data_IF_126761857225
#
_entry.id   IF_126761857225
#
_cell.length_a   1.000
_cell.length_b   1.000
_cell.length_c   1.000
_cell.angle_alpha   90.00
_cell.angle_beta   90.00
_cell.angle_gamma   90.00
#
_symmetry.space_group_name_H-M   'P 1'
#
loop_
_entity.id
_entity.type
_entity.pdbx_description
1 polymer ?
#
# COMPACT_ATOMS: atom_id res chain seq x y z
N UNK A 1 17.49 0.21 2.09
CA UNK A 1 15.41 -0.53 2.06
C UNK A 1 15.03 0.56 1.90
N UNK A 2 14.18 0.34 0.64
CA UNK A 2 13.26 1.31 0.44
C UNK A 2 11.86 1.15 1.23
N UNK A 3 11.03 2.14 1.57
CA UNK A 3 9.74 2.25 2.57
C UNK A 3 9.15 3.21 1.96
N UNK A 4 7.50 2.39 1.98
CA UNK A 4 6.60 2.81 1.32
C UNK A 4 5.81 3.53 3.26
N UNK A 5 5.29 4.48 3.03
CA UNK A 5 4.35 5.73 4.53
C UNK A 5 3.26 4.93 4.41
N UNK A 6 3.26 3.55 4.81
CA UNK A 6 1.57 2.87 4.79
C UNK A 6 1.12 3.38 5.89
N UNK A 7 -0.44 3.84 5.73
CA UNK A 7 -1.43 3.81 7.09
C UNK A 7 -1.41 2.47 7.46
N UNK A 8 -2.21 2.03 8.96
CA UNK A 8 -2.17 0.79 9.45
C UNK A 8 -2.84 -0.33 8.63
N UNK A 9 -3.97 0.32 7.98
CA UNK A 9 -4.97 -0.63 7.24
C UNK A 9 -4.39 -0.76 6.11
N UNK A 10 -3.54 -0.32 4.76
CA UNK A 10 -2.44 -0.95 4.32
C UNK A 10 -1.45 -1.47 4.43
N UNK A 11 -0.74 -1.31 5.96
CA UNK A 11 0.13 -2.17 5.63
C UNK A 11 -0.02 -3.38 6.79
N UNK A 12 -0.61 -3.29 8.03
CA UNK A 12 -0.63 -4.86 8.51
C UNK A 12 -2.16 -5.53 9.23
N UNK A 13 -2.87 -4.49 9.38
CA UNK A 13 -4.22 -4.73 10.20
C UNK A 13 -5.35 -4.93 8.44
N UNK A 14 -6.26 -5.81 8.82
CA UNK A 14 -7.56 -5.61 7.56
C UNK A 14 -8.78 -4.16 8.10
N UNK A 15 -8.94 -3.50 7.80
CA UNK A 15 -9.77 -2.95 7.77
C UNK A 15 -11.67 -3.64 8.60
N UNK A 16 -12.21 -3.45 8.79
CA UNK A 16 -13.71 -3.49 8.87
C UNK A 16 -14.08 -4.35 7.67
N UNK A 17 -15.11 -4.99 8.15
CA UNK A 17 -16.07 -5.84 6.62
C UNK A 17 -16.80 -4.14 5.73
N UNK A 18 -17.10 -3.72 6.55
CA UNK A 18 -17.84 -2.53 5.88
C UNK A 18 -17.27 -1.44 5.43
N UNK A 19 -16.03 -1.26 6.01
CA UNK A 19 -14.93 -0.23 5.31
C UNK A 19 -14.73 -0.30 4.46
N UNK A 20 -14.29 -1.97 4.12
CA UNK A 20 -13.77 -2.27 3.02
C UNK A 20 -14.65 -2.66 1.72
N UNK A 21 -16.16 -2.88 2.25
CA UNK A 21 -17.27 -2.65 1.32
C UNK A 21 -17.05 -1.19 0.46
N UNK A 22 -16.95 0.00 1.64
CA UNK A 22 -17.11 1.59 0.87
C UNK A 22 -15.76 1.72 -0.05
N UNK A 23 -14.59 1.36 0.71
CA UNK A 23 -13.10 2.01 0.18
C UNK A 23 -12.40 0.23 -0.04
N UNK A 24 -12.86 -0.55 -1.44
CA UNK A 24 -12.10 -2.21 -1.61
C UNK A 24 -10.78 -1.70 -1.60
N UNK A 25 -9.93 -0.83 -2.27
CA UNK A 25 -8.71 -0.49 -2.35
C UNK A 25 -8.54 -0.47 -0.25
N UNK A 26 -8.79 -0.65 0.05
CA UNK A 26 -7.80 -0.56 2.04
C UNK A 26 -7.89 -1.65 2.29
N UNK A 27 -6.74 -2.38 1.44
CA UNK A 27 -6.30 -3.43 1.98
C UNK A 27 -4.47 -3.13 2.88
N UNK A 28 -4.45 -4.64 3.10
CA UNK A 28 -3.17 -4.55 4.00
C UNK A 28 -2.30 -5.28 2.82
N UNK A 29 -0.77 -4.47 2.36
CA UNK A 29 -0.02 -5.50 1.72
C UNK A 29 0.58 -6.81 2.45
N UNK A 30 0.83 -6.67 3.72
CA UNK A 30 0.64 -7.65 4.82
C UNK A 30 -0.52 -8.62 5.05
N UNK A 31 -0.67 -9.39 4.02
CA UNK A 31 -2.13 -9.82 4.15
C UNK A 31 -2.44 -10.39 6.31
N UNK A 32 -3.95 -9.84 6.34
CA UNK A 32 -4.38 -10.28 7.58
C UNK A 32 -5.50 -11.10 7.78
N UNK A 33 -5.17 -12.12 7.81
CA UNK A 33 -6.16 -13.76 7.93
C UNK A 33 -5.54 -13.78 5.90
N UNK A 34 -7.07 -13.86 5.88
CA UNK A 34 -6.81 -14.06 3.86
C UNK A 34 -7.71 -12.68 3.21
N UNK A 35 -7.41 -11.59 3.89
CA UNK A 35 -7.48 -10.06 3.34
C UNK A 35 -6.15 -9.53 3.06
N UNK A 36 -6.06 -8.59 1.71
CA UNK A 36 -5.22 -8.42 1.46
C UNK A 36 -3.85 -9.16 0.51
N UNK A 37 -2.48 -8.67 1.12
CA UNK A 37 -1.44 -9.29 0.83
C UNK A 37 -0.97 -8.62 -0.74
N UNK A 38 0.40 -8.95 -0.97
CA UNK A 38 1.07 -8.04 -1.97
C UNK A 38 0.44 -7.80 -3.37
N UNK A 39 -0.59 -8.99 -3.76
CA UNK A 39 -1.18 -9.55 -4.96
C UNK A 39 -2.43 -8.74 -4.99
N UNK A 40 -3.01 -8.51 -4.66
CA UNK A 40 -4.41 -7.94 -4.48
C UNK A 40 -3.97 -6.50 -3.70
N UNK A 41 -3.28 -6.03 -3.35
CA UNK A 41 -2.67 -5.06 -2.72
C UNK A 41 -2.11 -4.12 -3.93
N UNK A 42 -1.68 -5.02 -4.83
CA UNK A 42 -1.18 -4.11 -6.03
C UNK A 42 -2.65 -3.88 -6.77
N UNK A 43 -3.25 -4.98 -7.20
CA UNK A 43 -4.22 -5.08 -8.34
C UNK A 43 -5.48 -4.17 -8.07
N UNK A 44 -5.45 -3.66 -7.04
CA UNK A 44 -6.43 -2.64 -6.18
C UNK A 44 -5.90 -1.34 -6.11
N UNK A 45 -4.32 -1.24 -6.17
CA UNK A 45 -3.91 0.29 -5.87
C UNK A 45 -2.97 0.71 -6.70
N UNK A 46 -1.11 0.12 -6.62
CA UNK A 46 -0.60 0.07 -7.59
C UNK A 46 0.66 -0.56 -7.00
N UNK A 47 2.20 -0.74 -7.31
CA UNK A 47 2.71 -1.49 -8.16
C UNK A 47 4.06 -0.76 -6.41
N UNK A 48 4.45 -1.48 -5.72
CA UNK A 48 5.10 -1.06 -4.71
C UNK A 48 6.47 0.10 -5.47
N UNK A 49 6.53 -0.24 -6.57
CA UNK A 49 7.70 0.45 -7.03
C UNK A 49 6.82 2.66 -7.69
N UNK A 50 5.76 1.98 -7.99
CA UNK A 50 5.20 2.98 -8.65
C UNK A 50 4.45 3.90 -7.35
N UNK A 51 4.35 3.32 -6.52
CA UNK A 51 3.91 4.16 -5.01
C UNK A 51 5.52 5.03 -4.65
N UNK A 52 6.45 4.16 -4.54
CA UNK A 52 7.16 4.94 -4.29
C UNK A 52 7.93 6.03 -5.16
N UNK A 53 8.11 5.71 -5.51
CA UNK A 53 8.04 6.99 -6.79
C UNK A 53 7.43 8.24 -6.54
N UNK A 54 5.86 7.99 -6.53
CA UNK A 54 4.83 8.85 -6.24
C UNK A 54 5.30 9.44 -4.87
N UNK A 55 5.64 9.19 -3.70
CA UNK A 55 6.29 9.14 -2.45
C UNK A 55 7.59 10.33 -2.52
N UNK A 56 8.52 9.41 -3.55
CA UNK A 56 9.64 10.16 -3.73
C UNK A 56 9.33 11.64 -4.30
N UNK A 57 8.69 11.73 -5.35
CA UNK A 57 8.08 12.86 -5.92
C UNK A 57 7.19 13.66 -5.27
N UNK A 58 6.24 13.31 -4.15
CA UNK A 58 5.07 14.40 -3.53
C UNK A 58 6.44 14.42 -2.29
N UNK A 59 6.93 14.20 -1.77
CA UNK A 59 8.21 14.35 -0.81
C UNK A 59 9.40 15.74 -1.02
N UNK A 60 9.31 15.69 -2.73
CA UNK A 60 10.55 16.69 -3.41
C UNK A 60 11.73 16.27 -3.37
N UNK A 61 12.18 14.41 -3.17
CA UNK A 61 13.09 13.79 -3.12
C UNK A 61 13.14 13.22 -4.09
N UNK A 62 14.88 13.54 -5.52
CA UNK A 62 15.45 12.99 -5.95
C UNK A 62 15.96 11.87 -5.60
N UNK A 63 15.55 10.83 -6.40
CA UNK A 63 16.03 8.95 -5.92
C UNK A 63 17.66 9.09 -6.92
N UNK A 64 18.50 9.42 -6.59
CA UNK A 64 19.83 9.52 -7.04
C UNK A 64 20.02 7.62 -7.48
N UNK A 65 20.62 7.20 -8.38
CA UNK A 65 20.52 6.23 -8.79
C UNK A 65 21.08 5.44 -7.64
N UNK A 66 20.28 3.51 -7.77
CA UNK A 66 21.10 2.87 -6.82
C UNK A 66 22.00 2.18 -7.18
#
# INVERSE_FOLDING_TARGET
MDVLPLCRWHHQDAAPKADREQYPWLVPVHASGNVGGKAEFTRLNASEEDLLLMAYKQAGITREGR
#
